data_IF_942604288285
#
_entry.id   IF_942604288285
#
_cell.length_a   1.000
_cell.length_b   1.000
_cell.length_c   1.000
_cell.angle_alpha   90.00
_cell.angle_beta   90.00
_cell.angle_gamma   90.00
#
_symmetry.space_group_name_H-M   'P 1'
#
loop_
_entity.id
_entity.type
_entity.pdbx_description
1 polymer ?
#
# COMPACT_ATOMS: atom_id res chain seq x y z
N UNK A 1 -9.27 -0.04 -0.68
CA UNK A 1 -8.52 -0.85 0.12
C UNK A 1 -8.37 -2.55 0.37
N UNK A 2 -9.47 -2.97 0.39
CA UNK A 2 -10.18 -4.26 0.66
C UNK A 2 -9.54 -5.05 -0.71
N UNK A 3 -9.68 -4.84 -1.83
CA UNK A 3 -9.64 -5.46 -2.66
C UNK A 3 -7.44 -5.47 -3.20
N UNK A 4 -7.07 -4.46 -2.63
CA UNK A 4 -5.70 -3.93 -2.81
C UNK A 4 -5.42 -5.07 -1.78
N UNK A 5 -5.43 -5.53 -0.65
CA UNK A 5 -4.58 -6.05 0.19
C UNK A 5 -5.41 -7.36 -0.16
N UNK A 6 -5.94 -7.98 -0.69
CA UNK A 6 -6.84 -9.07 -0.96
C UNK A 6 -5.98 -9.91 -2.26
N UNK A 7 -5.70 -8.47 -2.77
CA UNK A 7 -5.08 -8.87 -3.93
C UNK A 7 -3.08 -9.10 -3.90
N UNK A 8 -2.43 -8.63 -3.22
CA UNK A 8 -1.29 -9.03 -3.02
C UNK A 8 -1.39 -10.11 -1.97
N UNK A 9 -2.06 -9.98 -0.89
CA UNK A 9 -2.24 -11.08 0.15
C UNK A 9 -2.07 -12.51 -0.95
N UNK A 10 -3.11 -12.98 -2.15
CA UNK A 10 -2.81 -13.68 -2.45
C UNK A 10 -1.47 -14.08 -2.94
N UNK A 11 -0.74 -13.01 -3.65
CA UNK A 11 0.80 -13.27 -4.28
C UNK A 11 1.18 -13.49 -2.81
N UNK A 12 0.94 -13.45 -2.03
CA UNK A 12 2.01 -13.57 -0.33
C UNK A 12 1.53 -14.89 -0.52
N UNK A 13 0.46 -15.36 -0.72
CA UNK A 13 0.31 -16.68 0.19
C UNK A 13 0.33 -17.69 -0.88
N UNK A 14 0.86 -17.43 -2.02
CA UNK A 14 1.15 -18.62 -3.23
C UNK A 14 2.92 -18.47 -3.14
N UNK A 15 3.55 -17.69 -2.04
CA UNK A 15 4.92 -17.61 -2.35
C UNK A 15 5.78 -16.76 -3.10
N UNK A 16 5.48 -15.68 -4.06
CA UNK A 16 5.42 -14.99 -5.46
C UNK A 16 7.23 -14.59 -4.98
N UNK A 17 8.13 -15.61 -5.81
CA UNK A 17 9.25 -15.71 -5.70
C UNK A 17 10.22 -14.09 -5.58
N UNK A 18 9.77 -13.39 -6.44
CA UNK A 18 10.29 -12.34 -6.10
C UNK A 18 10.07 -11.49 -4.34
N UNK A 19 9.60 -12.01 -3.87
CA UNK A 19 8.66 -11.11 -2.74
C UNK A 19 9.83 -11.53 -1.50
N UNK A 20 10.49 -12.95 -1.88
CA UNK A 20 11.46 -13.43 -0.66
C UNK A 20 12.51 -12.45 -0.27
N UNK A 21 12.99 -11.87 -1.37
CA UNK A 21 14.28 -10.97 -1.28
C UNK A 21 14.14 -9.81 -0.47
N UNK A 22 13.04 -9.22 -0.68
CA UNK A 22 12.32 -8.37 -0.09
C UNK A 22 11.77 -7.91 1.94
N UNK A 23 12.42 -9.92 1.95
CA UNK A 23 11.68 -9.99 3.11
C UNK A 23 13.46 -10.26 4.02
N UNK A 24 14.45 -10.72 3.46
CA UNK A 24 15.95 -11.38 3.71
C UNK A 24 16.35 -9.56 4.31
N UNK A 25 16.56 -8.61 3.75
CA UNK A 25 17.05 -7.47 4.02
C UNK A 25 16.44 -7.18 5.95
N UNK A 26 15.60 -7.67 6.06
CA UNK A 26 15.40 -7.63 7.63
C UNK A 26 15.89 -8.32 9.02
N UNK A 27 16.96 -9.18 7.93
CA UNK A 27 18.03 -10.17 8.93
C UNK A 27 17.27 -11.66 8.82
N UNK A 28 16.44 -11.98 8.22
CA UNK A 28 15.66 -13.22 7.67
C UNK A 28 16.47 -13.87 6.83
N UNK A 29 16.75 -15.47 7.10
CA UNK A 29 17.52 -16.05 5.92
C UNK A 29 16.19 -16.67 4.65
N UNK A 30 17.20 -16.85 3.90
CA UNK A 30 16.00 -17.27 2.83
C UNK A 30 14.83 -18.39 3.06
N UNK A 31 15.15 -19.32 3.67
CA UNK A 31 14.62 -20.64 3.67
C UNK A 31 13.38 -19.60 5.11
N UNK A 32 13.41 -18.97 6.28
CA UNK A 32 12.63 -18.30 7.09
C UNK A 32 11.69 -17.06 6.02
N UNK A 33 12.52 -16.56 4.98
CA UNK A 33 11.42 -15.93 4.08
C UNK A 33 10.54 -16.73 3.72
N UNK A 34 10.80 -17.35 2.52
CA UNK A 34 10.23 -18.63 2.26
C UNK A 34 8.48 -19.25 2.63
N UNK A 35 9.19 -18.95 4.07
CA UNK A 35 7.88 -19.90 5.27
C UNK A 35 6.96 -18.71 5.78
N UNK A 36 7.96 -17.62 5.86
CA UNK A 36 7.13 -16.55 6.43
C UNK A 36 5.95 -15.93 5.50
N UNK A 37 5.93 -15.87 3.84
CA UNK A 37 5.62 -15.22 2.95
C UNK A 37 3.77 -15.87 3.19
N UNK A 38 3.48 -17.14 3.00
CA UNK A 38 2.50 -17.76 3.08
C UNK A 38 1.61 -16.93 4.05
N UNK A 39 2.12 -16.68 5.70
CA UNK A 39 1.70 -16.51 6.55
C UNK A 39 0.76 -14.73 6.71
N UNK A 40 2.41 -13.78 6.21
CA UNK A 40 1.98 -12.67 5.44
C UNK A 40 0.68 -12.46 4.57
N UNK A 41 0.66 -13.29 3.69
CA UNK A 41 -0.22 -13.32 2.15
C UNK A 41 -1.31 -13.68 3.14
N UNK A 42 -1.86 -14.72 3.58
CA UNK A 42 -2.71 -15.04 4.57
C UNK A 42 -3.49 -13.81 5.42
N UNK A 43 -2.57 -13.27 6.20
CA UNK A 43 -2.53 -12.02 7.40
C UNK A 43 -3.09 -10.73 6.16
N UNK A 44 -2.55 -10.39 5.13
CA UNK A 44 -3.24 -9.35 4.27
C UNK A 44 -4.26 -9.41 3.54
N UNK A 45 -4.82 -11.13 3.09
CA UNK A 45 -6.15 -11.54 3.02
C UNK A 45 -7.33 -11.02 4.00
N UNK A 46 -6.65 -11.67 5.14
CA UNK A 46 -8.00 -11.22 5.99
C UNK A 46 -8.20 -9.93 6.77
N UNK A 47 -7.06 -9.30 6.64
CA UNK A 47 -6.96 -7.82 7.19
C UNK A 47 -7.98 -6.84 5.81
N UNK A 48 -7.96 -7.33 4.60
CA UNK A 48 -8.76 -7.04 3.57
C UNK A 48 -10.07 -7.20 3.46
N UNK A 49 -10.35 -8.64 3.65
CA UNK A 49 -11.84 -9.10 3.98
C UNK A 49 -12.54 -8.35 5.32
N UNK A 50 -11.61 -8.38 6.34
CA UNK A 50 -11.96 -7.27 7.16
C UNK A 50 -12.51 -6.02 7.66
N UNK A 51 -11.92 -5.46 6.38
CA UNK A 51 -11.66 -4.02 5.78
C UNK A 51 -13.18 -3.82 4.89
N UNK A 52 -13.28 -4.78 4.54
CA UNK A 52 -14.39 -5.15 3.17
C UNK A 52 -16.37 -4.45 4.58
N UNK A 53 -15.70 -5.91 5.43
CA UNK A 53 -17.33 -6.80 5.85
C UNK A 53 -17.42 -5.67 7.08
N UNK A 54 -16.48 -5.48 7.92
CA UNK A 54 -16.49 -3.95 8.92
C UNK A 54 -15.49 -3.96 9.36
N UNK A 55 -15.15 -2.85 8.41
CA UNK A 55 -14.09 -1.35 8.48
C UNK A 55 -14.12 -0.80 10.16
N UNK A 56 -13.06 -0.82 10.58
CA UNK A 56 -12.79 -0.39 12.33
C UNK A 56 -11.40 0.25 12.01
N UNK A 57 -11.65 1.02 13.07
CA UNK A 57 -10.36 2.17 12.85
C UNK A 57 -8.94 1.40 12.74
N UNK A 58 -9.04 0.59 13.91
CA UNK A 58 -7.40 -0.24 14.22
C UNK A 58 -7.30 -0.70 12.93
N UNK A 59 -8.48 -1.17 12.15
CA UNK A 59 -7.73 -2.10 10.84
C UNK A 59 -7.47 -1.07 9.63
N UNK A 60 -7.72 0.16 9.47
CA UNK A 60 -7.60 0.67 8.83
C UNK A 60 -6.11 1.34 8.91
N UNK A 61 -5.63 2.23 10.55
CA UNK A 61 -4.37 1.92 11.18
C UNK A 61 -3.34 0.75 10.77
N UNK A 62 -3.67 -0.67 11.07
CA UNK A 62 -2.35 -1.40 10.35
C UNK A 62 -2.69 -1.64 8.83
N UNK A 63 -3.94 -1.15 8.04
CA UNK A 63 -3.61 -1.12 6.54
C UNK A 63 -2.81 0.00 6.04
N UNK A 64 -3.09 0.83 6.66
CA UNK A 64 -2.17 2.22 6.12
C UNK A 64 -0.58 2.16 6.70
N UNK A 65 -0.51 1.95 7.84
CA UNK A 65 0.54 1.60 8.62
C UNK A 65 1.75 0.19 8.07
N UNK A 66 1.28 -1.15 7.37
CA UNK A 66 1.66 -2.02 6.32
C UNK A 66 1.60 -1.33 5.29
N UNK A 67 0.75 -1.03 4.54
CA UNK A 67 0.80 -0.16 3.17
C UNK A 67 2.02 1.01 3.19
N UNK A 68 2.33 1.68 4.21
CA UNK A 68 3.81 2.46 3.75
C UNK A 68 4.76 1.35 4.40
N UNK A 69 4.69 0.72 5.02
CA UNK A 69 5.92 -0.70 5.43
C UNK A 69 6.24 -0.78 4.71
N UNK A 70 5.74 -1.46 3.83
CA UNK A 70 5.88 -2.71 3.05
C UNK A 70 6.64 -2.22 1.09
N UNK A 71 6.82 -0.74 1.24
CA UNK A 71 7.28 -0.25 0.10
C UNK A 71 8.45 -0.10 0.52
N UNK A 72 9.06 0.80 1.82
CA UNK A 72 10.72 0.69 1.92
C UNK A 72 11.49 -0.34 1.91
N UNK A 73 10.70 -1.69 1.77
CA UNK A 73 11.24 -2.85 1.76
C UNK A 73 12.04 -2.81 0.39
N UNK A 74 11.60 -2.52 -0.51
CA UNK A 74 12.12 -2.42 -1.89
C UNK A 74 13.58 -1.68 -1.73
N UNK A 75 13.86 -0.33 -1.41
CA UNK A 75 15.44 0.22 -1.36
C UNK A 75 16.02 -0.63 -0.63
N UNK A 76 15.33 -0.89 0.67
CA UNK A 76 16.54 -2.34 1.46
C UNK A 76 17.17 -3.38 0.90
N UNK A 77 16.32 -3.84 0.04
CA UNK A 77 16.79 -4.61 -1.04
C UNK A 77 16.85 -4.18 -2.02
N UNK A 78 17.97 -3.24 -2.54
CA UNK A 78 18.57 -2.47 -3.62
C UNK A 78 17.66 -2.46 -4.58
N UNK A 79 16.41 -2.00 -4.74
CA UNK A 79 15.55 -1.42 -5.47
C UNK A 79 15.76 -0.10 -5.42
N UNK A 80 15.17 0.61 -6.81
CA UNK A 80 15.05 1.85 -6.70
C UNK A 80 13.36 2.74 -6.03
N UNK A 81 14.31 3.60 -5.02
CA UNK A 81 13.88 4.68 -4.01
C UNK A 81 12.54 5.28 -5.01
N UNK A 82 12.12 5.24 -6.64
CA UNK A 82 10.82 5.39 -6.85
C UNK A 82 9.74 4.45 -6.62
N UNK A 83 10.51 2.93 -6.14
CA UNK A 83 9.40 2.19 -5.87
C UNK A 83 8.46 2.20 -4.44
N UNK A 84 9.02 3.56 -3.89
CA UNK A 84 8.34 4.19 -2.79
C UNK A 84 6.86 4.82 -2.87
N UNK A 85 6.99 6.18 -3.79
CA UNK A 85 5.87 6.60 -4.27
C UNK A 85 5.22 6.11 -5.31
N UNK A 86 5.44 5.23 -6.17
CA UNK A 86 5.17 4.11 -6.95
C UNK A 86 4.06 3.80 -5.90
N UNK A 87 3.98 2.81 -4.78
CA UNK A 87 3.47 2.32 -3.92
C UNK A 87 2.21 3.06 -3.41
N UNK A 88 2.41 4.73 -3.81
CA UNK A 88 1.66 5.60 -3.03
C UNK A 88 -0.63 5.48 -3.13
N UNK A 89 -0.76 4.51 -4.09
CA UNK A 89 -2.35 3.89 -4.36
C UNK A 89 -2.53 2.88 -3.62
N UNK A 90 -1.52 2.47 -2.65
CA UNK A 90 -1.35 1.46 -1.52
C UNK A 90 -1.81 2.01 0.00
N UNK A 91 -1.16 3.05 -0.13
CA UNK A 91 -1.57 3.72 1.24
C UNK A 91 -2.43 4.84 1.83
N UNK A 92 -2.36 5.92 0.16
CA UNK A 92 -3.28 7.01 -0.21
C UNK A 92 -5.02 6.68 0.68
N UNK A 93 -5.59 5.65 0.00
CA UNK A 93 -6.98 5.49 0.42
C UNK A 93 -6.75 4.72 1.61
N UNK A 94 -6.17 3.96 2.65
CA UNK A 94 -6.31 3.51 3.86
C UNK A 94 -6.44 5.18 4.60
N UNK A 95 -5.33 5.68 4.53
CA UNK A 95 -5.29 7.04 4.77
C UNK A 95 -6.74 8.20 4.87
N UNK A 96 -7.13 8.15 3.63
CA UNK A 96 -8.23 8.51 2.98
C UNK A 96 -9.31 8.24 4.21
N UNK A 97 -9.51 7.19 4.02
CA UNK A 97 -10.77 6.49 4.48
C UNK A 97 -10.79 6.66 6.18
N UNK A 98 -9.51 6.67 6.88
CA UNK A 98 -9.56 6.83 8.24
C UNK A 98 -9.71 8.27 8.77
N UNK A 99 -9.99 9.64 7.46
CA UNK A 99 -10.24 10.67 7.68
C UNK A 99 -11.54 11.00 7.70
N UNK A 100 -12.19 9.92 6.80
CA UNK A 100 -13.80 10.11 6.61
C UNK A 100 -14.65 9.30 7.77
N UNK A 101 -13.75 8.54 8.21
CA UNK A 101 -14.11 7.38 9.34
C UNK A 101 -14.02 8.57 10.90
N UNK A 102 -13.49 9.67 10.56
CA UNK A 102 -13.26 10.46 12.20
C UNK A 102 -11.94 9.51 12.82
N UNK A 103 -11.49 8.70 12.79
CA UNK A 103 -10.32 7.72 12.72
C UNK A 103 -8.98 8.54 13.38
N UNK A 104 -8.66 9.64 13.02
CA UNK A 104 -7.40 10.05 13.72
C UNK A 104 -7.24 10.79 14.82
N UNK A 105 -7.92 10.71 15.69
CA UNK A 105 -7.43 10.62 17.16
C UNK A 105 -7.09 9.69 17.45
N UNK A 106 -6.04 9.42 17.65
CA UNK A 106 -4.55 8.33 17.88
C UNK A 106 -5.19 7.56 18.79
N UNK A 107 -5.44 8.19 20.28
CA UNK A 107 -5.43 7.31 21.38
C UNK A 107 -6.52 6.80 21.85
N UNK A 108 -7.98 8.15 21.82
CA UNK A 108 -9.00 7.78 22.05
C UNK A 108 -9.85 6.65 21.69
N UNK A 109 -9.57 6.41 20.42
CA UNK A 109 -10.67 5.68 19.03
C UNK A 109 -9.62 4.38 18.91
N UNK A 110 -8.19 3.88 19.23
CA UNK A 110 -7.98 2.61 19.12
C UNK A 110 -8.32 1.82 20.26
N UNK A 111 -8.79 2.18 21.58
CA UNK A 111 -9.60 1.41 22.48
C UNK A 111 -10.84 1.15 22.74
N UNK A 112 -11.64 2.27 22.46
CA UNK A 112 -13.02 2.45 22.50
C UNK A 112 -13.71 2.68 21.13
N UNK A 113 -12.80 2.87 20.26
CA UNK A 113 -13.57 2.83 19.15
C UNK A 113 -13.99 2.00 17.72
N UNK A 114 -14.52 0.62 18.40
CA UNK A 114 -15.07 0.04 17.34
C UNK A 114 -15.83 -0.19 16.83
N UNK A 115 -16.56 1.23 16.59
CA UNK A 115 -17.65 1.28 15.95
C UNK A 115 -17.04 2.75 15.28
N UNK A 116 -17.29 2.36 14.03
CA UNK A 116 -17.53 3.15 12.72
C UNK A 116 -18.71 4.01 13.48
N UNK A 117 -18.96 5.29 14.78
CA UNK A 117 -19.69 5.85 14.95
C UNK A 117 -20.65 6.26 13.47
N UNK A 118 -22.12 5.52 13.92
CA UNK A 118 -23.05 5.94 12.59
C UNK A 118 -23.18 7.42 13.12
N UNK A 119 -22.30 8.02 12.27
CA UNK A 119 -21.99 9.37 12.14
C UNK A 119 -23.76 9.93 11.87
N UNK A 120 -24.26 10.60 12.81
CA UNK A 120 -25.45 11.05 12.22
C UNK A 120 -25.28 11.70 11.50
N UNK A 121 -26.15 11.60 10.27
CA UNK A 121 -26.67 12.36 9.28
C UNK A 121 -25.79 13.35 8.79
N UNK A 122 -24.90 13.80 9.64
CA UNK A 122 -24.58 15.38 9.74
C UNK A 122 -23.35 15.54 8.59
N UNK A 123 -23.84 16.15 7.46
CA UNK A 123 -22.87 16.19 6.36
C UNK A 123 -20.87 16.56 6.75
N UNK A 124 -20.54 15.65 5.85
CA UNK A 124 -19.51 15.79 6.35
C UNK A 124 -18.80 17.08 6.05
N UNK A 125 -17.64 17.40 7.12
CA UNK A 125 -17.65 19.31 6.93
C UNK A 125 -16.61 19.26 5.84
N UNK A 126 -16.60 20.48 5.03
CA UNK A 126 -16.10 20.37 3.88
C UNK A 126 -14.73 20.78 4.45
N UNK A 127 -13.97 20.81 5.44
CA UNK A 127 -13.16 20.55 5.84
C UNK A 127 -12.63 19.23 5.59
N UNK A 128 -13.07 18.34 5.93
CA UNK A 128 -12.92 16.92 6.37
C UNK A 128 -12.79 16.30 4.46
N UNK A 129 -14.20 16.48 3.83
CA UNK A 129 -13.70 16.53 1.79
C UNK A 129 -12.59 16.85 1.77
N UNK A 130 -11.88 17.50 2.26
CA UNK A 130 -10.92 19.15 1.54
C UNK A 130 -9.44 18.16 2.08
N UNK A 131 -9.51 17.77 3.32
CA UNK A 131 -8.39 16.65 3.63
C UNK A 131 -8.02 15.25 2.64
N UNK A 132 -9.30 14.55 2.49
CA UNK A 132 -9.71 13.63 1.48
C UNK A 132 -9.54 13.46 0.44
N UNK A 133 -9.60 15.05 -0.64
CA UNK A 133 -9.23 15.39 -1.84
C UNK A 133 -7.91 15.32 -1.61
N UNK A 134 -7.40 16.01 -0.70
CA UNK A 134 -5.82 16.33 -1.31
C UNK A 134 -4.87 15.28 -0.90
N UNK A 135 -5.15 14.36 0.28
CA UNK A 135 -4.42 13.12 0.31
C UNK A 135 -4.57 12.11 -0.69
N UNK A 136 -5.93 11.96 -1.55
CA UNK A 136 -6.41 11.10 -3.12
C UNK A 136 -5.48 11.92 -3.96
N UNK A 137 -5.70 13.31 -4.15
CA UNK A 137 -4.40 13.78 -5.45
C UNK A 137 -2.91 13.94 -4.98
N UNK A 138 -2.58 14.08 -3.91
CA UNK A 138 -1.23 13.45 -3.64
C UNK A 138 -0.67 12.17 -3.86
N UNK A 139 -1.25 11.05 -3.39
CA UNK A 139 -1.39 9.69 -3.68
C UNK A 139 -1.23 9.56 -5.13
N UNK A 140 -2.03 10.16 -6.17
CA UNK A 140 -2.20 9.74 -7.39
C UNK A 140 -0.54 10.53 -8.24
N UNK A 141 -0.40 12.15 -7.69
CA UNK A 141 0.71 12.99 -8.44
C UNK A 141 2.07 11.78 -7.38
N UNK A 142 1.98 11.36 -6.31
CA UNK A 142 3.29 10.42 -5.76
C UNK A 142 3.64 8.89 -6.73
N UNK A 143 2.66 8.45 -7.15
CA UNK A 143 2.19 7.36 -7.88
C UNK A 143 2.61 7.34 -9.24
N UNK A 144 2.12 9.01 -9.96
CA UNK A 144 2.94 9.10 -11.31
C UNK A 144 3.82 9.43 -11.31
N UNK A 145 4.59 10.37 -9.67
CA UNK A 145 6.29 10.59 -9.73
C UNK A 145 7.12 9.22 -10.08
N UNK A 146 6.75 8.06 -8.54
CA UNK A 146 6.99 6.95 -8.81
C UNK A 146 7.12 5.76 -10.70
N UNK A 147 6.15 6.19 -10.98
CA UNK A 147 5.73 5.07 -12.47
C UNK A 147 7.03 6.18 -12.98
N UNK A 148 6.91 7.14 -13.08
CA UNK A 148 7.81 8.23 -14.52
C UNK A 148 9.47 7.70 -13.99
N UNK A 149 9.84 7.81 -12.74
CA UNK A 149 10.81 7.40 -12.15
C UNK A 149 11.50 5.76 -12.41
N UNK A 150 10.47 5.00 -12.43
CA UNK A 150 11.06 4.27 -12.34
C UNK A 150 11.17 3.32 -13.99
N UNK A 151 10.34 4.02 -14.86
CA UNK A 151 10.80 4.54 -16.46
C UNK A 151 11.90 5.03 -16.72
N UNK A 152 12.06 6.08 -16.47
CA UNK A 152 13.02 7.79 -17.16
C UNK A 152 14.06 6.96 -16.27
N UNK A 153 14.26 6.83 -14.94
CA UNK A 153 15.39 7.05 -14.12
C UNK A 153 15.84 5.50 -14.16
N UNK A 154 15.13 5.12 -13.36
CA UNK A 154 15.62 3.30 -12.94
C UNK A 154 15.84 2.74 -14.18
N UNK A 155 14.92 2.88 -15.12
CA UNK A 155 14.95 2.04 -16.49
C UNK A 155 14.60 0.49 -16.19
N UNK A 156 13.34 0.41 -15.43
CA UNK A 156 12.90 -0.81 -14.67
C UNK A 156 12.45 -1.74 -15.79
N UNK A 157 13.04 -3.02 -15.84
CA UNK A 157 13.59 -3.82 -16.95
C UNK A 157 11.95 -4.37 -17.98
N UNK A 158 10.71 -4.23 -16.90
CA UNK A 158 9.58 -4.40 -17.32
C UNK A 158 8.78 -3.67 -17.55
N UNK A 159 8.73 -2.27 -17.21
CA UNK A 159 8.76 -1.05 -18.10
C UNK A 159 9.41 -1.22 -19.50
N UNK A 160 10.51 -1.21 -19.38
CA UNK A 160 11.44 -1.31 -20.79
C UNK A 160 10.43 -1.87 -21.87
N UNK A 161 10.26 -3.28 -21.29
CA UNK A 161 9.72 -4.59 -22.24
C UNK A 161 8.66 -3.90 -22.80
N UNK A 162 7.40 -3.40 -21.42
CA UNK A 162 6.29 -2.92 -21.98
C UNK A 162 6.37 -2.02 -23.72
N UNK A 163 7.52 -0.93 -23.00
CA UNK A 163 7.39 0.23 -24.01
C UNK A 163 7.84 -0.61 -25.74
N UNK A 164 9.19 -1.72 -25.52
CA UNK A 164 9.11 -1.85 -26.65
C UNK A 164 7.90 -2.77 -27.58
N UNK A 165 7.33 -3.65 -26.78
CA UNK A 165 5.70 -4.03 -27.36
C UNK A 165 5.12 -2.28 -27.91
N UNK A 166 5.46 -1.43 -28.00
CA UNK A 166 4.86 -0.16 -28.42
C UNK A 166 5.46 0.58 -29.41
N UNK A 167 6.45 -0.26 -29.98
CA UNK A 167 7.41 0.56 -30.59
C UNK A 167 8.38 1.54 -30.30
N UNK A 168 8.15 1.77 -28.88
CA UNK A 168 8.88 2.60 -28.21
C UNK A 168 10.41 2.35 -28.11
N UNK A 169 11.48 2.84 -28.97
CA UNK A 169 12.86 2.32 -28.12
C UNK A 169 13.30 3.01 -27.36
N UNK A 170 13.53 2.43 -26.06
CA UNK A 170 14.07 3.12 -24.88
C UNK A 170 15.97 2.99 -25.25
N UNK A 171 16.14 4.42 -25.26
CA UNK A 171 17.72 4.28 -26.17
C UNK A 171 18.44 4.22 -24.43
N UNK A 172 19.39 3.40 -24.40
CA UNK A 172 20.27 3.69 -23.93
C UNK A 172 20.84 4.87 -23.59
N UNK A 173 20.90 5.04 -22.06
CA UNK A 173 21.26 6.29 -21.80
C UNK A 173 23.36 6.17 -20.90
#
# INVERSE_FOLDING_TARGET
VALCFIGHGFWGAISKPAWVGLITPMGFSEAAAWSLLPWIGWADIGLGVFVLVRPRNFLLWKAFLWACFTPLLRPLAGMSWFEVPERAGNFGPPLAFLILAGGMGLMKTWWNGFEVSEAPESKLSDATIGKVRLVLQLSIALLLVGHGGLVAVAQKGMYVEQLKLFGIAATPG
#
